data_IF_983701339462
#
_entry.id   IF_983701339462
#
_cell.length_a   1.000
_cell.length_b   1.000
_cell.length_c   1.000
_cell.angle_alpha   90.00
_cell.angle_beta   90.00
_cell.angle_gamma   90.00
#
_symmetry.space_group_name_H-M   'P 1'
#
loop_
_entity.id
_entity.type
_entity.pdbx_description
1 polymer ?
#
# COMPACT_ATOMS: atom_id res chain seq x y z
N UNK A 1 -29.07 28.73 0.75
CA UNK A 1 -28.63 28.10 1.39
C UNK A 1 -28.41 26.46 0.93
N UNK A 2 -27.22 26.46 0.04
CA UNK A 2 -27.15 25.00 -0.79
C UNK A 2 -26.69 23.75 0.21
N UNK A 3 -27.44 22.90 0.33
CA UNK A 3 -27.68 21.75 1.88
C UNK A 3 -26.46 21.15 1.22
N UNK A 4 -25.67 21.12 1.83
CA UNK A 4 -24.30 19.84 1.28
C UNK A 4 -24.79 18.30 1.29
N UNK A 5 -24.81 18.12 0.09
CA UNK A 5 -25.39 16.24 -0.51
C UNK A 5 -23.53 16.12 -0.23
N UNK A 6 -24.26 14.64 0.92
CA UNK A 6 -23.12 13.73 1.59
C UNK A 6 -22.49 13.73 0.34
N UNK A 7 -20.72 13.92 0.20
CA UNK A 7 -20.47 13.04 -0.77
C UNK A 7 -20.27 11.16 -0.67
N UNK A 8 -20.72 10.48 -1.92
CA UNK A 8 -21.08 9.61 -1.93
C UNK A 8 -19.25 8.35 -1.48
N UNK A 9 -19.22 7.42 -1.49
CA UNK A 9 -18.25 6.84 -0.94
C UNK A 9 -17.59 7.01 -2.73
N UNK A 10 -17.81 6.73 -3.73
CA UNK A 10 -16.45 7.04 -4.73
C UNK A 10 -16.45 8.21 -4.90
N UNK A 11 -17.01 9.06 -4.33
CA UNK A 11 -16.75 10.92 -4.71
C UNK A 11 -15.06 10.78 -3.78
N UNK A 12 -15.81 10.33 -2.22
CA UNK A 12 -14.72 10.34 -1.42
C UNK A 12 -12.99 9.56 -1.63
N UNK A 13 -13.59 8.23 -2.19
CA UNK A 13 -12.04 7.62 -2.72
C UNK A 13 -11.28 8.36 -3.58
N UNK A 14 -12.02 9.09 -4.92
CA UNK A 14 -11.38 9.65 -6.12
C UNK A 14 -10.81 11.04 -5.35
N UNK A 15 -10.97 11.73 -4.65
CA UNK A 15 -10.83 12.73 -3.69
C UNK A 15 -9.20 12.55 -2.74
N UNK A 16 -9.26 11.13 -2.33
CA UNK A 16 -8.19 10.57 -1.18
C UNK A 16 -7.56 10.18 -2.38
N UNK A 17 -7.48 9.69 -3.31
CA UNK A 17 -6.60 9.28 -4.43
C UNK A 17 -6.28 10.33 -4.85
N UNK A 18 -6.56 11.20 -5.65
CA UNK A 18 -5.90 12.57 -5.96
C UNK A 18 -5.08 13.43 -5.48
N UNK A 19 -5.47 13.45 -4.10
CA UNK A 19 -4.85 13.60 -2.94
C UNK A 19 -3.08 13.16 -2.84
N UNK A 20 -3.23 11.80 -2.64
CA UNK A 20 -2.31 11.13 -2.54
C UNK A 20 -1.04 10.95 -3.19
N UNK A 21 -1.86 11.40 -4.77
CA UNK A 21 -1.37 10.96 -5.73
C UNK A 21 -0.56 12.70 -6.26
N UNK A 22 -0.97 13.61 -5.49
CA UNK A 22 -0.40 14.81 -5.89
C UNK A 22 0.87 15.43 -5.66
N UNK A 23 1.43 14.15 -4.61
CA UNK A 23 3.02 14.30 -5.06
C UNK A 23 3.68 13.78 -5.43
N UNK A 24 3.39 13.11 -6.91
CA UNK A 24 3.49 12.55 -7.39
C UNK A 24 3.65 12.66 -9.24
N UNK A 25 2.67 13.98 -9.52
CA UNK A 25 1.95 14.81 -10.53
C UNK A 25 2.10 16.19 -10.69
N UNK A 26 1.97 16.76 -11.80
CA UNK A 26 2.08 18.17 -11.77
C UNK A 26 0.71 18.96 -11.70
N UNK A 27 -0.26 18.12 -10.94
CA UNK A 27 -1.50 18.75 -10.11
C UNK A 27 -2.57 18.24 -11.45
N UNK A 28 -2.22 17.49 -12.50
CA UNK A 28 -3.09 17.18 -13.74
C UNK A 28 -3.02 15.44 -13.40
N UNK A 29 -4.38 15.07 -13.64
CA UNK A 29 -4.29 13.49 -13.20
C UNK A 29 -5.90 13.07 -14.74
N UNK A 30 -4.57 12.31 -15.45
CA UNK A 30 -5.85 11.05 -16.10
C UNK A 30 -6.69 10.80 -15.99
N UNK A 31 -8.21 10.82 -16.23
CA UNK A 31 -9.21 10.69 -15.72
C UNK A 31 -9.09 8.66 -16.06
N UNK A 32 -8.44 8.43 -17.14
CA UNK A 32 -8.50 7.06 -16.96
C UNK A 32 -7.20 6.18 -16.10
N UNK A 33 -6.67 7.24 -15.54
CA UNK A 33 -5.89 6.50 -14.39
C UNK A 33 -6.62 6.51 -12.79
N UNK A 34 -7.67 7.30 -12.86
CA UNK A 34 -8.69 7.41 -11.82
C UNK A 34 -9.37 5.84 -12.04
N UNK A 35 -9.89 5.93 -13.46
CA UNK A 35 -10.77 5.07 -13.96
C UNK A 35 -10.32 3.55 -13.60
N UNK A 36 -8.85 3.38 -13.79
CA UNK A 36 -7.84 1.68 -13.76
C UNK A 36 -7.50 1.91 -12.29
N UNK A 37 -7.34 2.66 -11.42
CA UNK A 37 -7.01 2.60 -9.93
C UNK A 37 -8.25 2.18 -9.18
N UNK A 38 -9.63 2.47 -9.54
CA UNK A 38 -11.15 2.38 -8.65
C UNK A 38 -12.04 1.16 -8.93
N UNK A 39 -11.20 0.78 -10.79
CA UNK A 39 -11.63 -0.24 -11.15
C UNK A 39 -13.23 -0.06 -11.53
N UNK A 40 -13.69 1.29 -11.27
CA UNK A 40 -15.18 1.78 -11.11
C UNK A 40 -15.84 2.55 -12.79
N UNK A 41 -16.55 2.25 -13.44
CA UNK A 41 -17.31 2.70 -14.64
C UNK A 41 -17.88 4.13 -14.22
N UNK A 42 -18.63 4.61 -12.89
CA UNK A 42 -19.01 5.47 -13.19
C UNK A 42 -18.38 6.92 -12.59
N UNK A 43 -17.08 6.35 -12.58
CA UNK A 43 -15.88 7.65 -11.88
C UNK A 43 -16.16 8.64 -12.70
N UNK A 44 -16.29 8.75 -14.33
CA UNK A 44 -17.00 9.94 -15.04
C UNK A 44 -17.83 10.93 -14.39
N UNK A 45 -18.98 10.12 -14.11
CA UNK A 45 -20.24 10.86 -13.61
C UNK A 45 -19.96 11.31 -12.31
N UNK A 46 -19.52 10.54 -11.65
CA UNK A 46 -18.78 11.06 -9.81
C UNK A 46 -17.78 12.62 -9.96
N UNK A 47 -16.78 12.40 -11.15
CA UNK A 47 -15.85 13.41 -11.65
C UNK A 47 -17.17 14.71 -11.81
N UNK A 48 -17.76 14.66 -12.88
CA UNK A 48 -18.78 15.47 -13.31
C UNK A 48 -19.69 16.21 -11.72
N UNK A 49 -19.86 15.48 -10.53
CA UNK A 49 -20.32 15.96 -9.81
C UNK A 49 -19.57 16.60 -8.97
N UNK A 50 -18.21 16.16 -8.85
CA UNK A 50 -17.63 16.87 -7.45
C UNK A 50 -16.66 18.11 -8.32
N UNK A 51 -16.99 17.93 -10.07
CA UNK A 51 -16.27 19.48 -10.77
C UNK A 51 -17.13 20.72 -10.81
N UNK A 52 -19.02 19.94 -10.69
CA UNK A 52 -20.24 21.33 -10.03
C UNK A 52 -20.09 21.48 -8.49
N UNK A 53 -19.40 20.85 -7.75
CA UNK A 53 -19.29 20.80 -6.30
C UNK A 53 -18.35 22.00 -6.07
N UNK A 54 -17.46 22.33 -7.30
CA UNK A 54 -15.82 23.06 -6.82
C UNK A 54 -14.92 22.33 -6.24
N UNK A 55 -15.11 20.91 -6.00
CA UNK A 55 -13.70 20.29 -5.54
C UNK A 55 -12.81 20.00 -6.77
N UNK A 56 -13.37 19.90 -7.90
CA UNK A 56 -12.39 19.75 -8.73
C UNK A 56 -12.16 20.35 -9.96
N UNK A 57 -11.34 19.98 -11.03
CA UNK A 57 -11.55 20.98 -12.87
C UNK A 57 -11.35 19.74 -13.37
N UNK A 58 -12.26 19.97 -14.52
CA UNK A 58 -12.06 18.85 -15.56
C UNK A 58 -11.39 19.61 -16.61
N UNK A 59 -9.98 19.51 -17.40
CA UNK A 59 -9.71 19.81 -18.65
C UNK A 59 -9.67 18.70 -19.76
N UNK A 60 -10.31 18.88 -20.53
CA UNK A 60 -10.24 18.33 -21.90
C UNK A 60 -9.34 18.69 -22.83
N UNK A 61 -8.43 17.98 -23.17
CA UNK A 61 -7.04 18.28 -24.28
C UNK A 61 -7.29 17.81 -25.33
N UNK A 62 -7.12 18.50 -26.60
CA UNK A 62 -7.73 18.02 -28.00
C UNK A 62 -7.78 16.37 -28.28
N UNK A 63 -6.61 15.87 -27.58
CA UNK A 63 -6.22 14.49 -28.08
C UNK A 63 -7.29 14.04 -27.36
N UNK A 64 -8.38 14.57 -26.97
CA UNK A 64 -9.63 13.69 -26.46
C UNK A 64 -9.48 13.35 -25.13
N UNK A 65 -8.21 13.49 -24.29
CA UNK A 65 -7.57 12.95 -22.77
C UNK A 65 -8.72 13.96 -21.90
N UNK A 66 -9.01 13.53 -21.17
CA UNK A 66 -9.50 14.47 -19.95
C UNK A 66 -8.63 14.23 -18.95
N UNK A 67 -7.88 15.59 -18.23
CA UNK A 67 -7.45 15.44 -17.22
C UNK A 67 -8.56 16.64 -16.03
N UNK A 68 -7.89 15.83 -14.83
CA UNK A 68 -8.65 16.38 -13.52
C UNK A 68 -7.62 16.77 -12.88
N UNK A 69 -8.28 18.04 -12.12
CA UNK A 69 -7.20 19.15 -11.38
C UNK A 69 -7.86 19.46 -9.93
N UNK A 70 -7.04 18.89 -8.75
CA UNK A 70 -7.63 19.38 -7.15
C UNK A 70 -8.28 20.72 -7.35
N UNK A 71 -8.98 21.43 -6.81
CA UNK A 71 -8.94 22.58 -6.50
C UNK A 71 -8.18 22.73 -5.13
N UNK A 72 -8.29 24.30 -4.02
CA UNK A 72 -7.82 24.09 -2.67
C UNK A 72 -9.20 23.68 -1.91
N UNK A 73 -10.15 23.64 -2.34
CA UNK A 73 -11.33 23.37 -1.94
C UNK A 73 -11.81 21.77 -1.72
N UNK A 74 -11.23 21.47 -3.07
CA UNK A 74 -11.28 19.71 -2.95
C UNK A 74 -9.88 19.41 -2.09
N UNK A 75 -8.74 19.69 -2.30
CA UNK A 75 -7.58 19.42 -1.10
C UNK A 75 -7.94 19.64 0.36
N UNK A 76 -8.57 20.69 0.87
CA UNK A 76 -9.02 21.09 2.23
C UNK A 76 -10.23 19.30 2.25
N UNK A 77 -10.93 19.60 1.38
CA UNK A 77 -11.88 18.33 1.97
C UNK A 77 -11.45 16.76 1.60
N UNK A 78 -10.43 16.91 0.95
CA UNK A 78 -10.18 15.14 0.88
C UNK A 78 -8.50 15.05 2.09
N UNK A 79 -8.23 16.16 2.62
CA UNK A 79 -7.41 16.09 4.02
C UNK A 79 -8.38 15.65 5.11
N UNK A 80 -9.65 16.10 4.89
CA UNK A 80 -10.56 15.56 6.18
C UNK A 80 -11.06 14.56 5.98
N UNK A 81 -10.93 13.65 4.87
CA UNK A 81 -11.64 12.83 4.22
C UNK A 81 -10.40 11.84 4.76
N UNK A 82 -9.34 12.24 4.48
CA UNK A 82 -7.99 11.05 4.96
C UNK A 82 -7.98 10.72 6.45
N UNK A 83 -7.97 9.25 6.15
CA UNK A 83 -8.20 8.39 7.74
C UNK A 83 -7.21 9.15 8.49
N UNK A 84 -6.79 9.21 9.97
CA UNK A 84 -5.83 9.67 10.85
C UNK A 84 -4.54 8.81 10.33
N UNK A 85 -4.99 7.80 10.66
CA UNK A 85 -3.08 6.84 10.61
C UNK A 85 -2.76 6.92 8.65
N UNK A 86 -3.88 7.37 7.71
CA UNK A 86 -2.75 7.77 6.39
C UNK A 86 -2.32 9.06 6.10
N UNK A 87 -2.53 10.05 6.74
CA UNK A 87 -1.97 11.54 7.42
C UNK A 87 -1.03 11.01 7.85
N UNK A 88 -0.54 10.18 8.91
CA UNK A 88 0.64 9.65 10.03
C UNK A 88 1.70 9.27 8.95
N UNK A 89 0.92 8.55 7.82
CA UNK A 89 1.79 7.80 6.79
C UNK A 89 2.73 7.75 6.31
N UNK A 90 1.78 9.24 5.48
CA UNK A 90 2.78 9.97 4.63
C UNK A 90 3.66 11.24 5.20
N UNK A 91 3.28 11.57 6.46
CA UNK A 91 4.25 12.41 6.99
C UNK A 91 5.75 11.46 7.25
N UNK A 92 5.57 10.54 7.02
CA UNK A 92 6.84 9.26 7.09
C UNK A 92 7.40 9.69 5.69
N UNK A 93 8.81 9.89 5.71
CA UNK A 93 9.33 10.15 4.37
C UNK A 93 10.11 8.69 4.51
N UNK A 94 10.78 8.33 3.43
CA UNK A 94 11.63 6.99 3.06
C UNK A 94 12.35 6.47 4.25
N UNK A 95 12.14 5.25 4.23
CA UNK A 95 12.94 4.38 5.77
C UNK A 95 14.12 3.59 4.60
N UNK A 96 15.42 3.26 5.31
CA UNK A 96 16.21 2.29 4.83
C UNK A 96 15.64 1.15 5.29
N UNK A 97 15.79 0.46 5.09
CA UNK A 97 16.01 -1.19 5.83
C UNK A 97 17.40 -1.50 5.84
N UNK A 98 17.74 -1.80 7.29
CA UNK A 98 19.48 -1.93 7.16
C UNK A 98 18.76 -4.19 7.09
N UNK A 99 20.28 -4.45 6.16
CA UNK A 99 19.60 -6.03 6.10
C UNK A 99 21.04 -6.47 7.05
N UNK A 100 21.10 -7.99 7.60
CA UNK A 100 22.11 -8.45 8.27
C UNK A 100 22.09 -9.93 7.71
N UNK A 101 23.15 -10.58 7.07
CA UNK A 101 23.60 -11.59 6.26
C UNK A 101 22.83 -12.85 7.51
N UNK A 102 22.69 -14.62 7.09
CA UNK A 102 22.34 -15.40 7.58
C UNK A 102 23.85 -16.11 7.99
N UNK A 103 24.09 -16.41 9.20
CA UNK A 103 25.09 -16.66 9.87
C UNK A 103 25.07 -18.53 9.42
N UNK A 104 26.44 -19.49 9.90
CA UNK A 104 26.02 -20.72 9.16
C UNK A 104 25.64 -21.25 10.52
N UNK A 105 25.61 -20.87 11.54
CA UNK A 105 24.81 -21.21 13.05
C UNK A 105 23.56 -19.80 13.69
N UNK A 106 22.62 -20.65 13.41
CA UNK A 106 21.84 -20.11 13.57
C UNK A 106 20.78 -20.59 15.19
N UNK A 107 20.78 -19.85 15.82
CA UNK A 107 19.95 -19.88 17.00
C UNK A 107 18.26 -19.34 17.04
N UNK A 108 17.18 -20.01 17.93
CA UNK A 108 16.52 -19.34 18.31
C UNK A 108 16.63 -18.57 19.19
N UNK A 109 15.68 -17.36 19.73
CA UNK A 109 15.92 -16.43 20.25
C UNK A 109 14.63 -15.70 20.22
N UNK A 110 14.28 -15.30 21.25
CA UNK A 110 12.72 -14.62 21.99
C UNK A 110 13.02 -13.15 21.68
N UNK A 111 11.50 -12.88 20.62
CA UNK A 111 11.39 -11.30 20.60
C UNK A 111 9.93 -11.39 20.58
N UNK A 112 9.71 -10.21 21.15
CA UNK A 112 8.50 -9.31 21.14
C UNK A 112 7.90 -8.39 20.25
N UNK A 113 7.02 -8.74 19.31
CA UNK A 113 6.52 -8.28 18.05
C UNK A 113 5.42 -7.87 18.64
N UNK A 114 4.54 -6.91 19.34
CA UNK A 114 3.60 -6.28 19.82
C UNK A 114 2.86 -6.08 21.07
N UNK A 115 3.81 -7.21 21.65
CA UNK A 115 3.26 -7.50 23.09
C UNK A 115 2.93 -9.02 22.57
N UNK A 116 3.10 -9.66 21.56
CA UNK A 116 3.11 -11.06 21.21
C UNK A 116 4.85 -12.15 21.36
N UNK A 117 4.92 -13.14 22.26
CA UNK A 117 6.50 -13.54 21.96
C UNK A 117 6.98 -14.44 20.39
N UNK A 118 7.70 -14.34 20.27
CA UNK A 118 8.01 -15.38 18.81
C UNK A 118 9.50 -15.83 19.09
N UNK A 119 9.50 -16.83 19.11
CA UNK A 119 10.89 -17.54 19.06
C UNK A 119 11.10 -18.03 17.68
N UNK A 120 12.54 -17.40 17.54
CA UNK A 120 12.85 -17.36 15.69
C UNK A 120 14.42 -17.13 15.84
N UNK A 121 14.59 -17.94 14.48
CA UNK A 121 16.11 -17.80 13.81
C UNK A 121 16.70 -16.79 13.48
N UNK A 122 15.46 -15.86 12.48
CA UNK A 122 15.62 -15.13 10.98
C UNK A 122 14.49 -14.85 10.60
N UNK A 123 14.91 -13.39 10.18
CA UNK A 123 13.18 -12.79 9.39
C UNK A 123 12.91 -12.11 8.31
N UNK A 124 12.59 -11.89 7.18
CA UNK A 124 12.06 -11.51 6.48
C UNK A 124 10.98 -10.17 5.81
N UNK A 125 11.39 -9.41 5.42
CA UNK A 125 10.33 -8.40 4.62
C UNK A 125 10.10 -9.19 3.32
N UNK A 126 8.60 -9.77 3.24
CA UNK A 126 8.59 -10.14 2.14
C UNK A 126 7.40 -9.40 1.51
N UNK A 127 7.49 -9.10 0.27
CA UNK A 127 7.20 -8.43 -0.68
C UNK A 127 5.84 -9.60 -1.70
N UNK A 128 4.90 -9.76 -1.49
CA UNK A 128 3.87 -10.95 -2.66
C UNK A 128 3.21 -10.10 -4.02
N UNK A 129 2.99 -11.13 -4.88
CA UNK A 129 2.44 -10.72 -6.10
C UNK A 129 1.59 -10.08 -6.28
N UNK A 130 1.01 -9.96 -5.19
CA UNK A 130 -0.31 -9.15 -5.28
C UNK A 130 -0.29 -7.31 -4.83
N UNK A 131 0.95 -7.61 -4.37
CA UNK A 131 1.42 -6.18 -4.08
C UNK A 131 1.10 -5.89 -2.54
N UNK A 132 0.87 -7.25 -1.84
CA UNK A 132 1.17 -7.21 0.03
C UNK A 132 2.43 -7.03 0.36
N UNK A 133 2.43 -7.25 1.57
CA UNK A 133 3.12 -7.05 2.44
C UNK A 133 3.51 -8.01 3.73
N UNK A 134 4.22 -8.67 4.24
CA UNK A 134 4.58 -9.79 5.07
C UNK A 134 5.68 -9.65 6.21
N UNK A 135 5.93 -9.70 7.33
CA UNK A 135 7.01 -10.05 8.04
C UNK A 135 6.83 -11.63 7.76
N UNK A 136 7.88 -12.49 7.53
CA UNK A 136 7.89 -14.35 7.38
C UNK A 136 9.31 -14.18 8.68
N UNK A 137 8.95 -14.61 9.49
CA UNK A 137 9.48 -15.33 10.63
C UNK A 137 10.08 -17.01 10.76
N UNK A 138 11.16 -17.36 10.97
CA UNK A 138 11.75 -18.54 10.58
C UNK A 138 12.00 -18.64 12.39
N UNK A 139 12.13 -20.18 12.77
CA UNK A 139 12.35 -20.85 13.78
C UNK A 139 13.10 -22.51 13.33
N UNK A 140 14.19 -22.62 13.73
CA UNK A 140 14.92 -24.18 13.55
C UNK A 140 14.14 -25.00 14.30
N UNK A 141 13.05 -24.80 15.53
CA UNK A 141 12.31 -25.47 16.79
C UNK A 141 10.96 -25.70 15.79
N UNK A 142 10.24 -24.73 15.47
CA UNK A 142 8.90 -24.39 15.89
C UNK A 142 8.59 -24.04 14.24
N UNK A 143 9.05 -23.89 13.26
CA UNK A 143 8.70 -23.64 11.66
C UNK A 143 8.59 -21.93 11.54
N UNK A 144 7.65 -21.63 10.45
CA UNK A 144 7.33 -20.59 9.81
C UNK A 144 6.05 -19.86 10.44
N UNK A 145 6.49 -18.29 10.84
CA UNK A 145 5.10 -17.62 10.86
C UNK A 145 5.21 -16.58 10.32
N UNK A 146 3.90 -15.63 9.90
CA UNK A 146 3.67 -14.70 9.11
C UNK A 146 2.87 -13.89 9.86
N UNK A 147 3.48 -12.74 9.50
CA UNK A 147 3.00 -11.56 10.40
C UNK A 147 2.32 -10.69 9.01
N UNK A 148 0.89 -10.21 8.27
CA UNK A 148 0.29 -9.49 7.59
C UNK A 148 0.31 -7.96 8.31
N UNK A 149 0.52 -6.93 7.55
CA UNK A 149 0.58 -5.88 7.37
C UNK A 149 1.11 -5.05 6.16
N UNK A 150 0.77 -3.44 6.14
CA UNK A 150 1.37 -2.76 5.28
C UNK A 150 2.76 -2.48 5.40
N UNK A 151 3.53 -1.91 4.55
CA UNK A 151 4.78 -1.89 4.25
C UNK A 151 5.42 -1.06 5.47
N UNK A 152 5.10 -0.06 6.02
CA UNK A 152 5.38 0.57 7.02
C UNK A 152 5.27 -0.62 8.61
N UNK A 153 4.13 -1.19 8.73
CA UNK A 153 3.89 -1.65 10.04
C UNK A 153 4.91 -3.15 9.93
N UNK A 154 5.01 -3.53 8.85
CA UNK A 154 5.86 -4.83 8.47
C UNK A 154 7.33 -3.84 8.73
N UNK A 155 7.81 -2.94 8.15
CA UNK A 155 9.29 -2.17 8.36
C UNK A 155 9.90 -2.04 9.47
N UNK A 156 8.83 -1.79 10.72
CA UNK A 156 8.89 -1.74 12.32
C UNK A 156 9.10 -2.49 12.71
N UNK A 157 7.99 -3.77 12.61
CA UNK A 157 8.59 -5.12 13.04
C UNK A 157 9.71 -6.06 12.80
N UNK A 158 10.42 -5.67 11.01
CA UNK A 158 11.22 -6.04 10.68
C UNK A 158 12.69 -5.08 11.42
N UNK A 159 12.34 -4.16 11.92
CA UNK A 159 13.81 -3.44 12.54
C UNK A 159 13.54 -4.11 13.76
N UNK A 160 12.46 -4.81 14.81
CA UNK A 160 12.82 -5.25 16.07
C UNK A 160 13.27 -6.06 15.93
N UNK A 161 13.14 -6.95 14.54
CA UNK A 161 13.98 -8.30 14.49
C UNK A 161 15.44 -7.90 14.33
N UNK A 162 15.91 -6.89 13.10
CA UNK A 162 17.14 -6.62 13.28
C UNK A 162 18.00 -5.94 14.89
N UNK A 163 17.13 -5.54 15.37
CA UNK A 163 17.74 -4.95 16.74
C UNK A 163 18.01 -5.64 17.83
N UNK A 164 16.86 -6.68 17.65
CA UNK A 164 17.54 -7.86 18.59
C UNK A 164 17.88 -9.15 18.08
N UNK A 165 19.06 -8.83 17.09
CA UNK A 165 20.56 -9.80 16.77
C UNK A 165 20.00 -10.17 15.62
N UNK A 166 18.80 -10.56 14.76
CA UNK A 166 18.42 -11.67 13.95
C UNK A 166 19.04 -11.49 12.09
N UNK A 167 19.48 -12.22 11.82
CA UNK A 167 19.85 -12.55 10.10
C UNK A 167 18.34 -11.85 9.65
N UNK A 168 18.18 -11.06 8.65
CA UNK A 168 16.99 -10.21 8.42
C UNK A 168 17.18 -9.46 6.48
N UNK A 169 16.11 -10.04 5.44
CA UNK A 169 16.20 -9.96 4.80
C UNK A 169 15.22 -8.85 3.68
N UNK A 170 15.46 -8.78 2.62
CA UNK A 170 13.85 -8.73 1.81
C UNK A 170 14.05 -9.25 0.49
N UNK A 171 12.76 -10.10 0.49
CA UNK A 171 12.28 -11.28 -0.44
C UNK A 171 10.88 -11.17 -1.14
N UNK A 172 11.24 -11.23 -2.25
CA UNK A 172 9.61 -11.25 -3.06
C UNK A 172 9.35 -12.66 -3.51
N UNK A 173 8.57 -13.14 -3.36
CA UNK A 173 7.32 -14.07 -3.24
C UNK A 173 7.35 -14.37 -4.92
N UNK A 174 7.89 -15.40 -5.52
CA UNK A 174 7.84 -15.93 -6.59
C UNK A 174 6.90 -16.87 -7.32
N UNK A 175 5.62 -16.56 -7.94
CA UNK A 175 4.78 -17.36 -8.02
C UNK A 175 5.29 -18.58 -9.28
N UNK A 176 6.80 -18.54 -9.60
CA UNK A 176 7.32 -20.03 -10.41
C UNK A 176 7.12 -21.08 -10.06
N UNK A 177 7.31 -21.12 -8.54
CA UNK A 177 6.91 -22.17 -7.74
C UNK A 177 5.80 -23.06 -8.23
N UNK A 178 4.50 -22.66 -8.18
CA UNK A 178 3.53 -23.05 -9.27
C UNK A 178 3.27 -23.34 -10.74
N UNK A 179 4.33 -22.39 -11.37
CA UNK A 179 3.93 -22.38 -12.49
C UNK A 179 4.82 -23.73 -13.17
N UNK A 180 5.50 -24.21 -12.00
CA UNK A 180 6.82 -25.40 -12.16
C UNK A 180 5.59 -26.69 -12.01
N UNK A 181 4.47 -26.57 -11.02
CA UNK A 181 4.10 -27.66 -10.75
C UNK A 181 2.90 -28.04 -11.59
N UNK A 182 2.35 -26.91 -12.29
CA UNK A 182 1.18 -27.01 -13.55
C UNK A 182 1.95 -27.60 -14.70
N UNK A 183 2.88 -27.93 -15.09
CA UNK A 183 3.59 -28.67 -16.01
C UNK A 183 3.99 -30.24 -15.95
N UNK A 184 3.59 -30.37 -14.84
CA UNK A 184 3.86 -31.84 -14.47
C UNK A 184 3.06 -32.65 -13.89
N UNK A 185 1.92 -32.16 -13.66
CA UNK A 185 0.64 -32.67 -13.47
C UNK A 185 -0.34 -33.44 -14.52
N UNK A 186 0.23 -34.52 -15.13
CA UNK A 186 -0.52 -35.20 -16.29
C UNK A 186 -2.12 -34.95 -16.12
N UNK A 187 -3.02 -34.67 -17.59
CA UNK A 187 -3.78 -33.86 -17.63
C UNK A 187 -5.24 -35.44 -16.52
N UNK A 188 -5.83 -34.52 -15.63
CA UNK A 188 -7.62 -34.77 -15.83
C UNK A 188 -8.40 -34.07 -16.95
#
# INVERSE_FOLDING_TARGET
MFKQRELSDLQKKILILMLSADSFSSGLFPLQNIKRSLRNHCVYYACYLLETSGLVRMQRRPNRRVFIELSDAGRTMAASLMPVEYRQHREAGNRILPSRAQRREMRDIEIDIRGRPYTVSRAAFVIRPDGTTSLALWSENKGQAWLNGNARQVSEWYQTCYDAGLPVNVQVEDDRWMAWLGDRLPGR
#
